data_IF_651459235019
#
_entry.id   IF_651459235019
#
_cell.length_a   1.000
_cell.length_b   1.000
_cell.length_c   1.000
_cell.angle_alpha   90.00
_cell.angle_beta   90.00
_cell.angle_gamma   90.00
#
_symmetry.space_group_name_H-M   'P 1'
#
loop_
_entity.id
_entity.type
_entity.pdbx_description
1 polymer ?
#
# COMPACT_ATOMS: atom_id res chain seq x y z
N UNK A 1 38.46 5.28 29.45
CA UNK A 1 38.82 5.49 27.63
C UNK A 1 37.36 5.40 27.41
N UNK A 2 36.54 6.06 27.10
CA UNK A 2 35.16 6.38 26.62
C UNK A 2 35.31 5.67 24.93
N UNK A 3 34.60 4.59 25.06
CA UNK A 3 34.68 3.83 23.50
C UNK A 3 33.66 5.12 22.75
N UNK A 4 34.00 5.87 21.98
CA UNK A 4 33.00 6.51 21.23
C UNK A 4 32.62 5.67 20.56
N UNK A 5 30.92 5.55 20.37
CA UNK A 5 30.42 4.61 19.08
C UNK A 5 30.50 5.65 18.00
N UNK A 6 31.53 4.57 17.01
CA UNK A 6 31.91 5.32 16.20
C UNK A 6 30.89 4.81 14.67
N UNK A 7 29.84 5.72 15.06
CA UNK A 7 28.88 5.60 13.84
C UNK A 7 29.99 5.93 12.20
N UNK A 8 30.32 5.11 11.56
CA UNK A 8 31.04 5.05 10.22
C UNK A 8 30.45 5.92 9.57
N UNK A 9 30.67 7.04 9.22
CA UNK A 9 29.93 7.63 8.23
C UNK A 9 30.42 6.80 6.43
N UNK A 10 31.14 6.09 6.63
CA UNK A 10 30.51 5.05 5.50
C UNK A 10 29.50 3.87 5.53
N UNK A 11 29.50 3.65 6.62
CA UNK A 11 28.32 2.58 7.23
C UNK A 11 26.95 3.41 6.92
N UNK A 12 27.05 4.54 7.21
CA UNK A 12 25.71 5.64 7.48
C UNK A 12 25.45 6.13 5.54
N UNK A 13 26.28 6.32 4.66
CA UNK A 13 26.52 6.34 3.69
C UNK A 13 25.74 5.22 2.56
N UNK A 14 26.45 4.05 2.92
CA UNK A 14 25.89 2.73 2.45
C UNK A 14 25.01 2.57 2.54
N UNK A 15 24.37 2.77 3.72
CA UNK A 15 22.89 3.00 4.18
C UNK A 15 21.83 3.67 3.54
N UNK A 16 21.89 4.78 3.22
CA UNK A 16 21.61 5.80 2.53
C UNK A 16 21.38 5.78 0.64
N UNK A 17 22.59 5.14 0.30
CA UNK A 17 22.84 4.50 -1.29
C UNK A 17 21.98 3.26 -1.08
N UNK A 18 21.92 2.11 -0.22
CA UNK A 18 20.89 0.88 -0.41
C UNK A 18 19.20 1.55 -0.16
N UNK A 19 19.00 2.62 0.72
CA UNK A 19 17.64 3.00 1.15
C UNK A 19 16.84 3.99 -0.94
N UNK A 20 18.20 4.59 -1.04
CA UNK A 20 17.73 5.59 -2.40
C UNK A 20 17.38 4.40 -3.36
N UNK A 21 18.64 3.50 -3.48
CA UNK A 21 18.07 2.36 -4.88
C UNK A 21 16.78 1.72 -4.50
N UNK A 22 16.42 1.34 -3.11
CA UNK A 22 15.39 0.75 -2.68
C UNK A 22 13.83 1.43 -3.46
N UNK A 23 13.80 2.94 -2.69
CA UNK A 23 12.78 3.69 -3.46
C UNK A 23 13.09 3.82 -4.93
N UNK A 24 13.74 4.10 -5.36
CA UNK A 24 13.91 4.20 -6.86
C UNK A 24 13.08 3.01 -7.69
N UNK A 25 13.03 2.06 -6.88
CA UNK A 25 12.49 0.55 -7.17
C UNK A 25 10.91 0.54 -6.70
N UNK A 26 11.18 0.98 -5.41
CA UNK A 26 9.59 0.97 -5.34
C UNK A 26 8.57 2.64 -5.88
N UNK A 27 9.16 3.51 -6.51
CA UNK A 27 8.77 4.71 -7.42
C UNK A 27 8.27 4.04 -8.73
N UNK A 28 9.31 2.87 -9.12
CA UNK A 28 8.81 2.38 -10.29
C UNK A 28 8.11 1.47 -10.64
N UNK A 29 7.85 0.68 -9.46
CA UNK A 29 6.70 -0.17 -9.58
C UNK A 29 5.09 0.32 -9.07
N UNK A 30 5.17 1.67 -8.41
CA UNK A 30 4.14 2.49 -7.72
C UNK A 30 3.46 2.93 -9.25
N UNK A 31 4.47 3.90 -9.99
CA UNK A 31 3.84 4.08 -11.26
C UNK A 31 3.04 3.22 -12.17
N UNK A 32 3.91 1.89 -12.53
CA UNK A 32 3.54 0.81 -12.93
C UNK A 32 1.60 0.54 -12.64
N UNK A 33 1.90 0.18 -11.21
CA UNK A 33 0.73 -0.34 -10.57
C UNK A 33 -0.64 0.88 -10.88
N UNK A 34 -0.13 2.46 -10.24
CA UNK A 34 -1.52 2.95 -10.76
C UNK A 34 -1.72 3.15 -12.17
N UNK A 35 -1.16 2.64 -13.22
CA UNK A 35 -1.41 2.86 -14.76
C UNK A 35 -2.47 1.74 -14.39
N UNK A 36 -2.05 0.62 -13.63
CA UNK A 36 -2.89 -1.03 -13.60
C UNK A 36 -4.34 -0.48 -12.93
N UNK A 37 -4.46 0.20 -11.89
CA UNK A 37 -5.30 0.18 -10.97
C UNK A 37 -6.58 1.32 -11.84
N UNK A 38 -5.86 2.49 -12.69
CA UNK A 38 -6.72 3.03 -13.24
C UNK A 38 -7.61 2.16 -14.34
N UNK A 39 -6.89 1.42 -14.99
CA UNK A 39 -7.46 0.39 -15.82
C UNK A 39 -8.72 -0.45 -15.23
N UNK A 40 -8.39 -0.88 -13.80
CA UNK A 40 -8.96 -1.44 -12.70
C UNK A 40 -10.49 -1.13 -12.56
N UNK A 41 -10.12 0.22 -12.04
CA UNK A 41 -11.42 1.30 -12.18
C UNK A 41 -12.44 1.48 -12.79
N UNK A 42 -11.73 1.45 -13.99
CA UNK A 42 -12.29 1.73 -15.33
C UNK A 42 -13.68 0.47 -15.68
N UNK A 43 -12.92 -0.64 -15.64
CA UNK A 43 -13.19 -2.16 -15.19
C UNK A 43 -14.87 -1.93 -14.10
N UNK A 44 -14.07 -1.87 -13.18
CA UNK A 44 -15.50 -1.77 -11.99
C UNK A 44 -16.12 -0.74 -12.41
N UNK A 45 -15.97 0.18 -12.91
CA UNK A 45 -17.37 1.39 -13.17
C UNK A 45 -17.99 1.05 -14.46
N UNK A 46 -17.50 -0.08 -15.63
CA UNK A 46 -18.26 -0.68 -16.76
C UNK A 46 -18.59 -1.96 -16.19
N UNK A 47 -18.90 -2.65 -14.95
CA UNK A 47 -19.39 -3.77 -14.42
C UNK A 47 -20.71 -3.34 -13.51
N UNK A 48 -20.07 -2.10 -12.85
CA UNK A 48 -21.12 -1.54 -11.94
C UNK A 48 -22.45 -1.07 -13.02
N UNK A 49 -22.12 -0.30 -14.03
CA UNK A 49 -22.91 0.37 -14.80
C UNK A 49 -23.97 -0.97 -16.02
N UNK A 50 -23.05 -2.40 -16.02
CA UNK A 50 -23.48 -3.39 -16.88
C UNK A 50 -24.73 -4.18 -15.74
N UNK A 51 -24.20 -4.15 -14.59
CA UNK A 51 -24.91 -4.65 -13.36
C UNK A 51 -26.41 -3.73 -13.63
N UNK A 52 -26.38 -2.83 -13.11
CA UNK A 52 -27.69 -1.36 -13.04
C UNK A 52 -28.46 -1.41 -14.19
N UNK A 53 -27.67 -1.07 -15.30
CA UNK A 53 -28.19 -1.66 -17.12
C UNK A 53 -29.19 -3.23 -16.72
N UNK A 54 -28.55 -4.13 -16.11
CA UNK A 54 -29.28 -5.75 -16.75
C UNK A 54 -30.85 -5.19 -15.96
N UNK A 55 -30.19 -5.23 -14.53
CA UNK A 55 -31.44 -5.25 -13.30
C UNK A 55 -32.66 -4.45 -13.59
N UNK A 56 -32.44 -2.98 -14.48
CA UNK A 56 -33.69 -2.22 -14.58
C UNK A 56 -34.68 -2.70 -15.65
N UNK A 57 -34.66 -3.62 -16.01
CA UNK A 57 -35.20 -4.31 -17.10
C UNK A 57 -36.34 -4.50 -16.84
N UNK A 58 -37.53 -5.00 -16.05
CA UNK A 58 -38.63 -5.19 -15.40
C UNK A 58 -39.34 -4.05 -15.34
N UNK A 59 -38.41 -2.72 -14.67
CA UNK A 59 -38.44 -0.93 -14.30
C UNK A 59 -39.24 -0.69 -15.77
N UNK A 60 -37.89 -0.92 -17.20
CA UNK A 60 -38.33 -0.23 -17.89
C UNK A 60 -39.57 -1.21 -18.94
N UNK A 61 -39.74 -2.30 -18.73
CA UNK A 61 -41.20 -3.02 -19.15
C UNK A 61 -42.33 -2.39 -18.26
N UNK A 62 -42.39 -2.12 -17.44
CA UNK A 62 -43.28 -1.35 -16.55
C UNK A 62 -43.31 0.01 -16.97
N UNK A 63 -42.53 0.94 -16.77
CA UNK A 63 -42.49 2.07 -17.42
C UNK A 63 -43.24 1.98 -18.78
N UNK A 64 -42.45 1.44 -19.73
CA UNK A 64 -42.95 1.45 -21.18
C UNK A 64 -44.86 0.71 -21.55
N UNK A 65 -45.42 -0.03 -20.56
CA UNK A 65 -46.35 -0.55 -20.67
C UNK A 65 -47.41 0.00 -21.58
N UNK A 66 -48.23 1.21 -21.65
CA UNK A 66 -49.24 1.65 -22.21
C UNK A 66 -48.36 2.01 -24.05
N UNK A 67 -46.78 1.70 -24.52
CA UNK A 67 -46.79 1.43 -25.60
C UNK A 67 -46.17 0.81 -26.45
N UNK A 68 -46.72 -0.46 -26.11
CA UNK A 68 -46.21 -2.24 -26.49
C UNK A 68 -45.58 -2.49 -27.56
N UNK A 69 -45.66 -1.93 -28.33
CA UNK A 69 -45.01 -2.00 -30.05
C UNK A 69 -43.54 -1.30 -29.98
N UNK A 70 -43.61 -0.32 -29.46
CA UNK A 70 -42.14 0.66 -29.24
C UNK A 70 -41.76 0.14 -28.34
N UNK A 71 -42.20 -0.47 -26.65
CA UNK A 71 -41.14 -1.30 -25.81
C UNK A 71 -40.64 -2.54 -26.62
N UNK A 72 -41.41 -3.53 -26.81
CA UNK A 72 -40.99 -4.71 -27.51
C UNK A 72 -39.89 -4.13 -28.48
N UNK A 73 -39.92 -3.34 -29.39
CA UNK A 73 -38.85 -3.53 -30.23
C UNK A 73 -37.52 -2.34 -29.49
N UNK A 74 -37.84 -1.64 -28.65
CA UNK A 74 -37.18 -1.13 -27.44
C UNK A 74 -36.18 -2.10 -26.40
N UNK A 75 -36.80 -3.52 -26.24
CA UNK A 75 -36.47 -4.55 -25.37
C UNK A 75 -36.10 -5.21 -26.17
N UNK A 76 -36.09 -5.33 -27.60
CA UNK A 76 -35.22 -6.42 -28.43
C UNK A 76 -34.26 -5.95 -29.43
N UNK A 77 -33.62 -4.23 -29.25
CA UNK A 77 -32.77 -3.79 -29.15
C UNK A 77 -31.37 -3.55 -28.10
N UNK A 78 -31.25 -4.62 -27.63
CA UNK A 78 -30.54 -4.81 -26.48
C UNK A 78 -31.05 -3.91 -25.17
N UNK A 79 -32.08 -3.18 -25.04
CA UNK A 79 -32.24 -2.37 -23.85
C UNK A 79 -33.35 -3.16 -23.03
N UNK A 80 -33.66 -4.27 -23.31
CA UNK A 80 -34.44 -5.26 -22.51
C UNK A 80 -33.29 -6.57 -21.36
N UNK A 81 -32.39 -5.35 -21.10
CA UNK A 81 -31.73 -6.47 -20.78
C UNK A 81 -31.33 -7.70 -21.30
N UNK A 82 -29.45 -8.42 -21.01
CA UNK A 82 -29.70 -10.35 -20.91
C UNK A 82 -30.82 -10.86 -20.31
N UNK A 83 -30.97 -11.65 -20.29
CA UNK A 83 -32.24 -12.92 -19.57
C UNK A 83 -31.65 -12.61 -18.30
N UNK A 84 -31.98 -12.68 -17.27
CA UNK A 84 -32.14 -12.63 -15.79
C UNK A 84 -31.14 -14.24 -15.53
N UNK A 85 -31.10 -14.80 -16.02
CA UNK A 85 -30.16 -15.99 -16.07
C UNK A 85 -29.03 -15.89 -16.52
N UNK A 86 -28.70 -15.09 -17.63
CA UNK A 86 -27.23 -15.18 -17.88
C UNK A 86 -26.52 -13.97 -17.33
N UNK A 87 -27.40 -13.25 -16.59
CA UNK A 87 -26.97 -12.15 -15.90
C UNK A 87 -26.44 -12.62 -14.38
N UNK A 88 -26.94 -13.64 -14.34
CA UNK A 88 -26.74 -14.75 -13.21
C UNK A 88 -25.18 -14.95 -13.51
N UNK A 89 -25.44 -15.87 -14.72
CA UNK A 89 -23.53 -16.78 -15.18
C UNK A 89 -22.82 -15.97 -15.06
N UNK A 90 -22.95 -14.52 -15.31
CA UNK A 90 -22.08 -13.80 -15.23
C UNK A 90 -21.59 -13.00 -14.01
N UNK A 91 -22.81 -12.74 -13.30
CA UNK A 91 -22.46 -11.79 -11.54
C UNK A 91 -21.14 -12.06 -10.75
N UNK A 92 -21.00 -13.46 -10.69
CA UNK A 92 -19.13 -13.44 -10.34
C UNK A 92 -18.38 -13.08 -11.07
N UNK A 93 -18.50 -13.28 -12.04
CA UNK A 93 -16.97 -12.54 -12.49
C UNK A 93 -17.07 -11.13 -12.56
N UNK A 94 -18.43 -10.24 -12.82
CA UNK A 94 -18.64 -8.55 -12.81
C UNK A 94 -17.98 -8.39 -11.05
N UNK A 95 -18.61 -9.66 -10.23
CA UNK A 95 -18.31 -8.76 -8.83
C UNK A 95 -16.79 -9.11 -8.54
N UNK A 96 -16.28 -10.48 -9.08
CA UNK A 96 -14.66 -10.63 -9.35
C UNK A 96 -13.92 -9.10 -9.98
N UNK A 97 -14.61 -8.66 -10.85
CA UNK A 97 -13.81 -7.17 -11.81
C UNK A 97 -14.08 -6.02 -10.72
N UNK A 98 -14.97 -5.96 -9.98
CA UNK A 98 -15.06 -5.16 -9.11
C UNK A 98 -14.38 -5.35 -7.74
N UNK A 99 -14.01 -6.06 -7.33
CA UNK A 99 -13.53 -6.52 -6.32
C UNK A 99 -12.33 -6.41 -6.67
N UNK A 100 -11.29 -6.70 -7.78
CA UNK A 100 -9.94 -6.78 -8.45
C UNK A 100 -9.69 -5.59 -7.81
N UNK A 101 -10.43 -4.35 -8.71
CA UNK A 101 -10.26 -2.95 -8.36
C UNK A 101 -10.47 -2.63 -7.28
N UNK A 102 -10.80 -2.72 -6.37
CA UNK A 102 -10.48 -2.02 -4.99
C UNK A 102 -9.16 -3.27 -4.66
N UNK A 103 -8.90 -4.14 -4.98
CA UNK A 103 -7.58 -4.87 -4.54
C UNK A 103 -6.59 -4.40 -5.13
N UNK A 104 -6.67 -3.87 -6.38
CA UNK A 104 -5.37 -2.61 -7.13
C UNK A 104 -5.15 -1.30 -6.31
N UNK A 105 -6.08 -0.95 -6.12
CA UNK A 105 -6.37 0.70 -5.08
C UNK A 105 -5.84 0.41 -3.47
N UNK A 106 -5.67 -0.58 -2.89
CA UNK A 106 -5.10 -1.12 -1.92
C UNK A 106 -3.79 -1.46 -1.61
N UNK A 107 -3.17 -2.58 -3.18
CA UNK A 107 -1.88 -2.34 -3.51
C UNK A 107 -1.10 -1.11 -3.88
N UNK A 108 -1.83 -0.22 -4.50
CA UNK A 108 -1.20 1.43 -4.72
C UNK A 108 -0.96 1.98 -3.42
N UNK A 109 -1.97 1.99 -2.49
CA UNK A 109 -2.05 2.52 -1.46
C UNK A 109 -0.60 2.18 -0.55
N UNK A 110 -0.62 0.59 -0.04
CA UNK A 110 0.70 0.08 0.30
C UNK A 110 2.16 0.42 -0.47
N UNK A 111 1.82 0.82 -1.37
CA UNK A 111 3.89 1.02 -1.86
C UNK A 111 3.77 2.71 -2.34
N UNK A 112 2.97 3.27 -1.92
CA UNK A 112 2.63 4.86 -1.45
C UNK A 112 3.33 5.26 0.08
N UNK A 113 2.75 4.17 1.02
CA UNK A 113 3.11 3.79 2.39
C UNK A 113 4.53 3.88 2.35
N UNK A 114 4.81 2.56 1.83
CA UNK A 114 6.68 2.28 1.73
C UNK A 114 7.34 3.81 0.86
N UNK A 115 7.23 4.39 0.01
CA UNK A 115 7.63 5.12 -0.55
C UNK A 115 8.15 6.36 0.26
N UNK A 116 6.79 6.64 0.97
CA UNK A 116 6.83 7.73 2.60
C UNK A 116 7.82 6.97 3.24
N UNK A 117 7.51 5.70 3.93
CA UNK A 117 8.42 5.21 4.45
C UNK A 117 9.79 5.40 4.03
N UNK A 118 10.39 5.09 3.10
CA UNK A 118 11.60 5.29 2.65
C UNK A 118 12.29 6.83 2.43
N UNK A 119 11.46 7.74 2.14
CA UNK A 119 11.45 8.93 2.13
C UNK A 119 12.10 9.54 3.09
N UNK A 120 11.27 9.03 4.31
CA UNK A 120 11.12 9.42 5.98
C UNK A 120 12.71 9.29 5.95
N UNK A 121 13.09 7.31 6.21
CA UNK A 121 14.04 7.36 6.45
C UNK A 121 15.82 7.64 6.32
N UNK A 122 15.52 7.91 4.57
CA UNK A 122 16.78 8.59 4.15
C UNK A 122 16.97 10.30 5.02
N UNK A 123 15.46 10.74 4.95
CA UNK A 123 15.96 12.02 5.23
C UNK A 123 16.58 12.00 6.63
N UNK A 124 16.11 10.79 7.74
CA UNK A 124 16.93 10.77 8.98
C UNK A 124 18.12 10.21 8.94
N UNK A 125 18.53 9.79 7.63
CA UNK A 125 19.86 9.21 7.65
C UNK A 125 20.90 10.57 7.02
N UNK A 126 20.53 11.07 5.95
CA UNK A 126 21.08 12.41 5.72
C UNK A 126 21.53 13.32 6.71
N UNK A 127 20.47 13.64 7.57
CA UNK A 127 20.14 14.25 8.41
C UNK A 127 21.46 14.45 9.48
N UNK A 128 21.32 12.55 10.23
CA UNK A 128 22.60 12.37 11.22
C UNK A 128 24.15 12.34 10.14
N UNK A 129 24.02 12.08 8.91
CA UNK A 129 25.26 12.24 8.05
C UNK A 129 25.81 13.73 7.67
N UNK A 130 24.99 14.97 7.68
CA UNK A 130 25.57 15.89 8.07
C UNK A 130 25.68 16.80 9.09
N UNK A 131 25.42 15.87 9.94
CA UNK A 131 25.55 16.74 11.39
C UNK A 131 26.48 16.10 12.12
N UNK A 132 27.34 15.23 11.70
CA UNK A 132 28.86 14.95 11.64
C UNK A 132 28.77 14.20 13.24
N UNK A 133 28.51 13.94 13.30
CA UNK A 133 28.31 13.15 14.80
C UNK A 133 29.63 13.01 15.86
N UNK A 134 30.93 13.31 15.00
CA UNK A 134 32.15 13.47 15.52
C UNK A 134 32.55 14.64 16.57
N UNK A 135 31.55 15.46 16.65
CA UNK A 135 31.39 16.59 18.13
C UNK A 135 30.05 16.22 19.12
N UNK A 136 29.36 15.40 18.85
CA UNK A 136 28.37 15.59 19.89
C UNK A 136 28.16 14.36 20.64
N UNK A 137 28.72 13.32 20.48
CA UNK A 137 29.33 12.07 21.28
C UNK A 137 29.71 11.86 22.31
N UNK A 138 29.89 13.37 22.73
CA UNK A 138 30.25 13.41 24.41
C UNK A 138 29.09 13.89 25.03
N UNK A 139 27.67 13.80 24.23
CA UNK A 139 26.41 14.23 24.95
C UNK A 139 25.81 12.83 24.69
N UNK A 140 25.55 12.12 24.22
CA UNK A 140 25.41 10.72 23.81
C UNK A 140 25.97 9.17 24.10
N UNK A 141 26.17 9.01 25.66
CA UNK A 141 26.55 7.97 25.60
C UNK A 141 26.21 6.73 25.36
N UNK A 142 25.73 6.69 23.57
CA UNK A 142 24.40 5.16 23.18
C UNK A 142 25.71 4.22 22.72
N UNK A 143 26.34 3.78 23.16
CA UNK A 143 27.02 2.39 23.29
C UNK A 143 26.45 1.59 22.51
N UNK A 144 26.27 0.67 20.85
CA UNK A 144 25.83 -0.44 20.85
C UNK A 144 24.12 -0.42 20.11
N UNK A 145 24.04 0.56 20.31
CA UNK A 145 23.00 1.00 19.40
C UNK A 145 23.32 0.94 17.89
N UNK A 146 22.74 -0.56 17.04
CA UNK A 146 22.57 -0.63 15.72
C UNK A 146 21.32 0.18 15.60
N UNK A 147 21.51 1.28 14.91
CA UNK A 147 20.38 2.51 14.63
C UNK A 147 19.28 1.50 12.97
N UNK A 148 19.90 0.40 12.32
CA UNK A 148 19.21 -0.57 11.89
C UNK A 148 18.65 -2.04 12.36
N UNK A 149 18.29 -2.16 13.08
CA UNK A 149 17.55 -3.19 13.75
C UNK A 149 16.15 -3.22 14.20
N UNK A 150 16.47 -1.52 14.56
CA UNK A 150 14.75 -1.34 15.75
C UNK A 150 13.88 -1.22 14.25
N UNK A 151 13.64 -0.90 12.80
CA UNK A 151 13.45 -0.97 11.61
C UNK A 151 12.80 -2.20 11.05
N UNK A 152 14.12 -3.27 11.21
CA UNK A 152 13.46 -4.81 10.22
C UNK A 152 13.69 -5.44 11.23
N UNK A 153 14.11 -5.60 12.61
CA UNK A 153 13.65 -6.73 13.33
C UNK A 153 12.50 -6.72 14.16
N UNK A 154 11.86 -7.99 14.06
CA UNK A 154 10.74 -9.02 14.77
C UNK A 154 11.00 -9.00 15.94
N UNK A 155 10.46 -8.52 16.87
CA UNK A 155 10.85 -8.26 18.68
C UNK A 155 10.74 -9.94 18.53
N UNK A 156 10.28 -10.86 18.21
CA UNK A 156 10.03 -12.41 18.74
C UNK A 156 11.26 -13.35 18.71
N UNK A 157 12.14 -12.04 18.37
CA UNK A 157 13.91 -13.69 18.10
C UNK A 157 15.12 -12.59 18.64
N UNK A 158 14.85 -12.52 20.03
CA UNK A 158 16.41 -12.56 20.54
C UNK A 158 16.32 -12.50 22.34
N UNK A 159 16.47 -13.88 23.18
CA UNK A 159 16.88 -13.53 24.15
C UNK A 159 17.52 -12.59 24.86
N UNK A 160 17.80 -11.66 25.38
CA UNK A 160 18.48 -10.78 26.06
C UNK A 160 17.68 -10.68 27.35
N UNK A 161 17.70 -11.06 28.68
CA UNK A 161 16.86 -10.83 29.25
C UNK A 161 18.58 -9.76 30.63
N UNK A 162 18.13 -8.46 30.93
CA UNK A 162 18.64 -7.80 31.37
C UNK A 162 19.41 -8.42 32.89
N UNK A 163 20.79 -8.73 32.77
CA UNK A 163 21.33 -8.80 33.78
C UNK A 163 21.37 -7.49 34.84
N UNK A 164 20.64 -7.46 36.26
CA UNK A 164 20.37 -6.69 37.54
C UNK A 164 21.57 -6.48 37.72
N UNK A 165 22.27 -4.57 37.27
CA UNK A 165 22.77 -4.11 38.52
C UNK A 165 21.76 -3.57 39.73
N UNK A 166 22.19 -4.08 41.25
CA UNK A 166 21.69 -3.66 42.12
C UNK A 166 23.12 -3.21 42.74
N UNK A 167 23.78 -2.11 43.09
CA UNK A 167 24.44 -1.28 43.74
C UNK A 167 23.95 -1.38 45.45
N UNK A 168 25.12 -1.75 45.96
CA UNK A 168 25.23 -1.46 47.69
C UNK A 168 24.39 -0.74 47.86
N UNK A 169 24.58 -0.87 49.43
CA UNK A 169 24.88 0.36 50.72
C UNK A 169 24.54 -0.62 52.06
N UNK A 170 25.44 -0.89 52.78
CA UNK A 170 25.35 -0.35 53.97
C UNK A 170 24.25 -0.94 55.22
N UNK A 171 24.62 -2.12 55.78
CA UNK A 171 24.89 -2.43 57.20
C UNK A 171 25.86 -3.26 57.55
#
# INVERSE_FOLDING_TARGET
>A
MMINPQLDNKVISAQIQIAEEMLQVARNELEYERVQMVNALAGEKRAKAFIEFLERTDERRSALYPFNQARDAYLSAGFGGVQAGELERHREYLNYVISFARGREGDVRKLEEMVALLEKDIAQLKTVEDYGFCGILQFMAVKNMWWGQSALCNPSHDGYLPQSFSQLSGR
#
